data_IF_573107137233
#
_entry.id   IF_573107137233
#
_cell.length_a   1.000
_cell.length_b   1.000
_cell.length_c   1.000
_cell.angle_alpha   90.00
_cell.angle_beta   90.00
_cell.angle_gamma   90.00
#
_symmetry.space_group_name_H-M   'P 1'
#
loop_
_entity.id
_entity.type
_entity.pdbx_description
1 polymer ?
#
# COMPACT_ATOMS: atom_id res chain seq x y z
N UNK A 1 -80.21 -28.46 -31.11
CA UNK A 1 -78.60 -27.80 -31.51
C UNK A 1 -77.63 -27.36 -30.35
N UNK A 2 -77.69 -28.14 -29.07
CA UNK A 2 -76.82 -27.41 -28.04
C UNK A 2 -75.69 -28.20 -27.73
N UNK A 3 -75.14 -29.42 -28.76
CA UNK A 3 -74.52 -29.93 -28.03
C UNK A 3 -72.73 -29.16 -29.35
N UNK A 4 -73.20 -29.35 -30.11
CA UNK A 4 -71.87 -28.77 -30.96
C UNK A 4 -71.09 -27.51 -30.21
N UNK A 5 -71.83 -26.44 -29.77
CA UNK A 5 -71.67 -25.28 -29.05
C UNK A 5 -71.29 -25.10 -27.69
N UNK A 6 -71.10 -26.85 -27.20
CA UNK A 6 -70.85 -26.91 -26.29
C UNK A 6 -69.22 -27.61 -26.25
N UNK A 7 -69.36 -28.50 -27.61
CA UNK A 7 -67.97 -28.65 -27.93
C UNK A 7 -66.92 -28.20 -28.37
N UNK A 8 -67.76 -26.59 -29.24
CA UNK A 8 -66.39 -25.57 -29.56
C UNK A 8 -66.03 -24.61 -28.32
N UNK A 9 -66.74 -24.57 -27.55
CA UNK A 9 -66.65 -23.89 -26.38
C UNK A 9 -65.55 -24.59 -25.40
N UNK A 10 -65.41 -25.73 -25.30
CA UNK A 10 -64.41 -26.74 -25.17
C UNK A 10 -63.16 -26.90 -25.45
N UNK A 11 -62.75 -26.52 -27.17
CA UNK A 11 -62.02 -26.56 -27.48
C UNK A 11 -60.87 -25.22 -27.95
N UNK A 12 -62.32 -24.03 -27.91
CA UNK A 12 -61.56 -22.82 -27.78
C UNK A 12 -61.36 -22.45 -26.06
N UNK A 13 -61.68 -23.28 -25.00
CA UNK A 13 -60.76 -23.11 -23.85
C UNK A 13 -59.97 -23.68 -23.49
N UNK A 14 -59.45 -24.95 -24.29
CA UNK A 14 -58.50 -25.83 -24.22
C UNK A 14 -57.09 -25.31 -25.05
N UNK A 15 -57.37 -24.55 -26.21
CA UNK A 15 -56.37 -23.47 -27.08
C UNK A 15 -56.16 -22.40 -26.41
N UNK A 16 -57.20 -21.85 -25.45
CA UNK A 16 -56.58 -20.71 -24.70
C UNK A 16 -55.74 -21.19 -23.51
N UNK A 17 -56.03 -22.42 -22.75
CA UNK A 17 -55.02 -22.92 -21.50
C UNK A 17 -53.71 -23.33 -21.97
N UNK A 18 -53.80 -24.13 -23.69
CA UNK A 18 -52.49 -24.52 -24.07
C UNK A 18 -51.54 -23.09 -24.42
N UNK A 19 -52.36 -21.79 -24.73
CA UNK A 19 -51.65 -20.87 -25.54
C UNK A 19 -50.93 -20.14 -24.01
N UNK A 20 -51.50 -20.00 -23.06
CA UNK A 20 -51.26 -19.58 -21.60
C UNK A 20 -50.03 -19.92 -21.42
N UNK A 21 -50.28 -21.82 -21.26
CA UNK A 21 -49.21 -22.50 -20.44
C UNK A 21 -47.80 -22.25 -21.41
N UNK A 22 -48.21 -22.22 -22.63
CA UNK A 22 -46.62 -21.51 -23.85
C UNK A 22 -46.07 -20.50 -23.38
N UNK A 23 -47.26 -19.52 -22.99
CA UNK A 23 -46.93 -17.81 -22.65
C UNK A 23 -46.04 -18.08 -20.88
N UNK A 24 -46.73 -18.62 -20.47
CA UNK A 24 -46.03 -18.98 -19.10
C UNK A 24 -44.94 -19.69 -18.71
N UNK A 25 -44.63 -21.08 -19.80
CA UNK A 25 -42.99 -21.44 -19.89
C UNK A 25 -42.04 -20.79 -21.05
N UNK A 26 -42.57 -20.00 -21.43
CA UNK A 26 -41.43 -18.85 -22.03
C UNK A 26 -41.62 -17.54 -20.85
N UNK A 27 -41.78 -17.29 -20.11
CA UNK A 27 -41.38 -16.62 -18.90
C UNK A 27 -40.66 -16.89 -18.05
N UNK A 28 -41.11 -18.16 -17.75
CA UNK A 28 -40.41 -19.42 -17.00
C UNK A 28 -38.74 -19.75 -17.32
N UNK A 29 -39.16 -19.79 -18.48
CA UNK A 29 -37.31 -20.10 -19.11
C UNK A 29 -36.55 -18.71 -19.15
N UNK A 30 -37.00 -17.45 -19.50
CA UNK A 30 -36.75 -16.12 -19.37
C UNK A 30 -36.24 -16.00 -18.06
N UNK A 31 -37.14 -16.04 -16.83
CA UNK A 31 -36.91 -15.99 -15.69
C UNK A 31 -35.86 -16.65 -15.00
N UNK A 32 -35.65 -17.93 -15.14
CA UNK A 32 -34.67 -19.14 -15.17
C UNK A 32 -33.49 -18.41 -15.94
N UNK A 33 -33.50 -18.06 -17.20
CA UNK A 33 -31.76 -17.33 -17.68
C UNK A 33 -31.69 -16.25 -16.92
N UNK A 34 -32.67 -15.16 -16.50
CA UNK A 34 -31.85 -14.03 -15.85
C UNK A 34 -31.78 -14.99 -14.26
N UNK A 35 -31.87 -15.49 -13.99
CA UNK A 35 -31.47 -16.04 -12.36
C UNK A 35 -30.38 -16.64 -12.29
N UNK A 36 -29.90 -17.68 -13.24
CA UNK A 36 -28.86 -17.92 -13.60
C UNK A 36 -27.57 -17.12 -14.34
N UNK A 37 -27.57 -16.02 -14.95
CA UNK A 37 -27.21 -14.89 -15.18
C UNK A 37 -26.91 -14.14 -13.66
N UNK A 38 -27.60 -13.98 -12.74
CA UNK A 38 -27.56 -13.41 -11.38
C UNK A 38 -26.64 -14.13 -10.59
N UNK A 39 -26.82 -15.70 -10.71
CA UNK A 39 -25.89 -16.30 -10.01
C UNK A 39 -24.32 -16.00 -10.20
N UNK A 40 -24.31 -16.07 -11.80
CA UNK A 40 -23.03 -15.78 -12.14
C UNK A 40 -22.34 -14.47 -12.32
N UNK A 41 -22.93 -13.72 -12.22
CA UNK A 41 -22.20 -12.22 -11.79
C UNK A 41 -21.77 -12.03 -10.32
N UNK A 42 -22.68 -12.77 -9.51
CA UNK A 42 -22.44 -12.72 -7.49
C UNK A 42 -21.40 -13.74 -7.52
N UNK A 43 -21.78 -14.85 -8.09
CA UNK A 43 -20.67 -15.76 -7.60
C UNK A 43 -18.71 -15.21 -8.47
N UNK A 44 -18.84 -14.40 -9.68
CA UNK A 44 -17.61 -13.79 -10.60
C UNK A 44 -17.17 -12.58 -9.08
N UNK A 45 -17.84 -11.45 -8.95
CA UNK A 45 -17.89 -11.01 -8.07
C UNK A 45 -17.36 -11.42 -6.71
N UNK A 46 -18.34 -12.17 -6.19
CA UNK A 46 -17.62 -12.92 -4.76
C UNK A 46 -16.17 -13.50 -5.22
N UNK A 47 -16.03 -14.22 -6.24
CA UNK A 47 -14.30 -14.46 -6.47
C UNK A 47 -13.50 -13.52 -6.63
N UNK A 48 -13.79 -12.23 -7.49
CA UNK A 48 -13.04 -11.34 -7.77
C UNK A 48 -12.43 -10.56 -5.48
N UNK A 49 -14.12 -10.43 -5.19
CA UNK A 49 -13.86 -9.83 -3.67
C UNK A 49 -12.76 -10.83 -2.63
N UNK A 50 -12.87 -11.70 -2.98
CA UNK A 50 -11.70 -13.14 -2.00
C UNK A 50 -10.36 -12.98 -2.35
N UNK A 51 -10.31 -12.79 -3.70
CA UNK A 51 -9.13 -12.35 -4.96
C UNK A 51 -8.27 -10.82 -4.98
N UNK A 52 -9.30 -9.76 -4.51
CA UNK A 52 -9.26 -8.64 -4.26
C UNK A 52 -7.66 -8.17 -3.16
N UNK A 53 -6.79 -8.00 -3.72
CA UNK A 53 -5.88 -7.39 -2.39
C UNK A 53 -6.63 -6.66 -1.32
N UNK A 54 -6.27 -7.18 0.04
CA UNK A 54 -6.99 -6.34 0.43
C UNK A 54 -6.25 -4.72 0.65
N UNK A 55 -5.65 -4.02 -0.12
CA UNK A 55 -4.45 -3.03 0.37
C UNK A 55 -5.84 -1.66 0.22
N UNK A 56 -6.13 -1.20 0.66
CA UNK A 56 -6.13 0.52 0.48
C UNK A 56 -5.42 0.90 -0.46
N UNK A 57 -6.84 1.90 -0.50
CA UNK A 57 -5.93 2.93 -1.85
C UNK A 57 -4.30 3.65 -1.61
N UNK A 58 -3.78 3.62 -2.73
CA UNK A 58 -2.19 3.92 -2.24
C UNK A 58 -1.43 2.98 -1.79
N UNK A 59 -1.44 1.66 -1.07
CA UNK A 59 -0.87 0.76 -0.62
C UNK A 59 0.45 0.45 -1.45
N UNK A 60 1.22 0.68 -1.24
CA UNK A 60 2.85 0.00 -1.73
C UNK A 60 2.42 -1.34 -2.20
N UNK A 61 3.56 -1.40 -3.43
CA UNK A 61 3.76 -3.03 -4.02
C UNK A 61 3.91 -4.15 -2.88
N UNK A 62 3.94 -4.74 -2.44
CA UNK A 62 3.69 -6.28 -1.32
C UNK A 62 3.39 -5.62 -0.63
N UNK A 63 2.53 -4.68 0.29
CA UNK A 63 2.20 -4.24 1.70
C UNK A 63 1.24 -5.45 2.17
N UNK A 64 1.39 -5.31 3.31
CA UNK A 64 -0.08 -6.23 3.87
C UNK A 64 -0.98 -5.39 4.28
N UNK A 65 -2.16 -5.97 5.11
CA UNK A 65 -3.30 -4.88 5.43
C UNK A 65 -2.47 -3.58 6.59
N UNK A 66 -2.92 -2.36 5.96
CA UNK A 66 -3.08 -1.07 7.00
C UNK A 66 -3.14 -1.27 7.96
N UNK A 67 -2.62 -1.13 8.90
CA UNK A 67 -3.00 -1.52 10.82
C UNK A 67 -2.33 -2.76 11.29
N UNK A 68 -2.25 -3.40 9.63
CA UNK A 68 -1.62 -5.22 10.92
C UNK A 68 -0.26 -5.24 11.49
N UNK A 69 0.57 -4.26 11.60
CA UNK A 69 1.71 -3.89 12.14
C UNK A 69 1.72 -2.60 12.47
N UNK A 70 2.25 -2.21 13.32
CA UNK A 70 2.87 -0.92 13.87
C UNK A 70 4.48 -1.20 14.57
N UNK A 71 5.28 -0.70 13.87
CA UNK A 71 6.85 -0.59 13.97
C UNK A 71 7.39 0.82 13.73
N UNK A 72 8.15 1.25 14.93
CA UNK A 72 8.95 2.11 14.74
C UNK A 72 10.83 2.11 14.85
N UNK A 73 10.83 3.08 13.71
CA UNK A 73 12.52 3.26 14.14
C UNK A 73 13.08 4.58 13.57
N UNK A 74 14.15 4.55 14.56
CA UNK A 74 15.33 6.05 14.53
C UNK A 74 16.05 6.08 13.11
N UNK A 75 15.58 7.18 12.72
CA UNK A 75 16.76 7.72 11.59
C UNK A 75 17.28 8.92 11.93
N UNK A 76 18.07 9.04 11.82
CA UNK A 76 19.26 9.76 11.71
C UNK A 76 20.08 10.49 9.91
N UNK A 77 19.81 11.74 9.44
CA UNK A 77 19.78 11.71 8.10
C UNK A 77 21.06 13.16 8.26
N UNK A 78 22.80 12.79 7.87
CA UNK A 78 23.91 14.25 8.33
C UNK A 78 24.16 14.28 7.32
N UNK A 79 24.14 15.55 6.49
CA UNK A 79 25.08 16.02 5.56
C UNK A 79 26.02 16.97 5.41
N UNK A 80 27.43 16.77 5.22
CA UNK A 80 28.41 17.59 5.85
C UNK A 80 28.37 17.85 7.11
N UNK A 81 28.17 17.12 7.74
CA UNK A 81 28.31 16.94 9.25
C UNK A 81 26.58 18.03 10.02
N UNK A 82 25.46 18.22 8.94
CA UNK A 82 24.65 19.21 9.49
C UNK A 82 23.94 18.01 9.18
N UNK A 83 22.54 18.23 10.25
CA UNK A 83 21.51 17.28 10.36
C UNK A 83 20.47 17.83 9.82
N UNK A 84 19.64 16.45 8.90
CA UNK A 84 18.55 16.94 8.62
C UNK A 84 17.00 16.76 9.23
N UNK A 85 16.22 18.12 9.10
CA UNK A 85 15.41 17.98 9.71
C UNK A 85 14.17 17.67 8.84
N UNK A 86 13.51 16.70 9.63
CA UNK A 86 12.26 16.33 9.11
C UNK A 86 10.73 16.98 9.96
N UNK A 87 11.37 17.19 11.19
CA UNK A 87 9.92 18.00 11.76
C UNK A 87 8.85 19.23 11.06
N UNK A 88 9.26 19.25 9.80
CA UNK A 88 8.38 20.43 9.00
C UNK A 88 8.00 19.77 8.61
N UNK A 89 6.08 20.17 8.28
CA UNK A 89 5.11 19.32 7.72
C UNK A 89 5.27 19.43 6.29
N UNK A 90 6.26 19.71 5.61
CA UNK A 90 6.87 19.27 4.23
C UNK A 90 7.02 17.73 4.25
N UNK A 91 7.46 16.97 5.64
CA UNK A 91 7.84 15.69 5.24
C UNK A 91 6.93 14.54 6.59
N UNK A 92 5.77 15.27 7.33
CA UNK A 92 5.06 14.97 8.51
C UNK A 92 3.80 14.47 7.60
N UNK A 93 3.54 12.81 7.62
CA UNK A 93 1.97 12.42 7.71
C UNK A 93 2.05 12.41 5.61
N UNK A 94 3.04 11.76 4.86
CA UNK A 94 3.00 12.15 3.69
C UNK A 94 2.26 10.75 3.32
N UNK A 95 2.29 9.63 4.01
CA UNK A 95 1.33 8.28 3.65
C UNK A 95 0.81 7.91 4.62
N UNK A 96 0.13 6.85 4.54
CA UNK A 96 -0.74 6.36 5.90
C UNK A 96 0.29 5.21 6.44
N UNK A 97 0.65 4.81 5.47
CA UNK A 97 2.10 3.47 5.33
C UNK A 97 2.94 3.42 6.03
N UNK A 98 3.94 4.58 5.42
CA UNK A 98 5.04 4.96 6.63
C UNK A 98 4.81 6.55 6.53
N UNK A 99 5.64 7.05 7.68
CA UNK A 99 5.33 8.29 7.65
C UNK A 99 6.39 8.63 8.89
N UNK A 100 6.27 9.91 9.18
CA UNK A 100 6.94 11.20 10.21
C UNK A 100 5.97 11.86 10.95
N UNK A 101 5.71 11.72 12.22
CA UNK A 101 4.17 12.37 13.20
C UNK A 101 4.66 13.82 13.77
N UNK A 102 3.31 14.54 14.66
CA UNK A 102 3.58 14.85 15.88
C UNK A 102 5.13 15.49 15.33
N UNK A 103 5.60 16.36 14.54
CA UNK A 103 6.76 17.15 14.74
C UNK A 103 7.91 16.48 15.41
N UNK A 104 7.66 15.02 15.33
CA UNK A 104 9.00 14.14 15.24
C UNK A 104 9.99 13.82 13.85
N UNK A 105 11.00 14.38 13.91
CA UNK A 105 11.59 14.42 12.54
C UNK A 105 12.66 13.39 12.60
N UNK A 106 12.54 12.30 13.82
CA UNK A 106 13.46 11.20 14.08
C UNK A 106 13.06 9.78 14.76
N UNK A 107 11.26 10.02 14.50
CA UNK A 107 10.78 8.62 14.23
C UNK A 107 9.83 8.48 13.51
N UNK A 108 10.42 7.25 12.79
CA UNK A 108 9.58 6.70 11.61
C UNK A 108 8.71 5.54 11.70
N UNK A 109 7.25 5.53 11.87
CA UNK A 109 6.05 5.05 11.78
C UNK A 109 5.81 4.13 10.49
N UNK A 110 5.66 2.44 10.33
CA UNK A 110 5.32 1.89 9.58
C UNK A 110 4.13 1.39 10.59
N UNK A 111 2.84 1.24 9.36
CA UNK A 111 1.66 0.68 10.20
C UNK A 111 1.21 -0.31 9.12
N UNK A 112 1.92 -0.92 8.47
CA UNK A 112 1.75 -2.17 7.84
C UNK A 112 3.33 -2.92 7.58
N UNK A 113 2.91 -4.41 7.47
CA UNK A 113 3.60 -5.37 6.53
C UNK A 113 4.54 -5.07 5.85
N UNK A 114 5.97 -5.35 5.32
CA UNK A 114 5.91 -5.38 3.60
C UNK A 114 6.33 -3.87 3.09
N UNK A 115 5.97 -3.08 4.27
CA UNK A 115 6.91 -1.16 4.00
C UNK A 115 7.86 -0.72 3.65
N UNK A 116 8.57 -0.44 2.69
CA UNK A 116 10.24 -0.27 2.54
C UNK A 116 10.39 1.05 2.93
N UNK A 117 11.62 0.96 3.29
CA UNK A 117 12.00 2.89 3.42
C UNK A 117 12.15 3.30 1.91
N UNK A 118 12.28 2.87 0.93
CA UNK A 118 12.32 3.69 -0.58
C UNK A 118 10.98 4.16 -0.52
N UNK A 119 9.56 3.66 -0.38
CA UNK A 119 8.34 4.25 -0.31
C UNK A 119 8.26 5.16 0.77
N UNK A 120 8.72 5.72 1.70
CA UNK A 120 8.98 6.35 2.72
C UNK A 120 9.33 7.44 1.78
N UNK A 121 10.70 7.69 1.72
CA UNK A 121 11.52 8.48 0.81
C UNK A 121 11.19 8.93 -0.24
N UNK A 122 10.10 8.10 -1.07
CA UNK A 122 9.65 8.49 -2.53
C UNK A 122 8.04 9.73 -2.11
N UNK A 123 8.13 9.06 -1.34
CA UNK A 123 6.02 9.59 -0.64
C UNK A 123 6.75 11.08 -0.15
N UNK A 124 8.60 11.53 0.44
CA UNK A 124 8.91 13.02 0.91
C UNK A 124 9.67 13.59 -0.44
N UNK A 125 9.58 12.91 -1.42
CA UNK A 125 10.28 13.41 -2.74
C UNK A 125 11.35 13.23 -2.92
N UNK A 126 12.46 12.19 -1.92
CA UNK A 126 14.02 12.17 -1.77
C UNK A 126 14.00 10.62 -2.54
N UNK A 127 14.97 10.75 -3.30
CA UNK A 127 15.62 9.86 -4.51
C UNK A 127 16.95 9.57 -3.85
N UNK A 128 16.88 7.76 -3.04
CA UNK A 128 18.44 7.51 -2.67
C UNK A 128 18.33 5.99 -3.65
N UNK A 129 20.11 5.90 -4.03
CA UNK A 129 20.06 5.12 -4.32
C UNK A 129 21.87 4.97 -3.79
N UNK A 130 22.78 3.78 -4.05
CA UNK A 130 23.96 3.24 -3.79
C UNK A 130 25.11 4.55 -3.91
N UNK A 131 24.93 5.61 -4.39
CA UNK A 131 25.53 6.87 -4.54
C UNK A 131 25.45 7.99 -4.26
N UNK A 132 23.88 8.52 -4.81
CA UNK A 132 23.28 9.82 -4.54
C UNK A 132 21.88 9.79 -3.82
N UNK A 133 22.01 10.84 -2.84
CA UNK A 133 20.85 11.57 -1.74
C UNK A 133 20.68 12.28 -2.85
N UNK A 134 19.23 12.61 -3.27
CA UNK A 134 18.24 13.79 -4.28
C UNK A 134 17.44 14.46 -3.34
N UNK A 135 17.31 15.71 -2.92
CA UNK A 135 16.75 16.51 -2.35
C UNK A 135 15.35 16.68 -3.82
N UNK A 136 14.17 17.21 -3.25
CA UNK A 136 13.20 17.17 -3.41
C UNK A 136 13.48 18.70 -4.52
N UNK A 137 13.92 19.60 -4.31
CA UNK A 137 14.75 20.70 -4.73
C UNK A 137 15.66 20.75 -5.65
N UNK A 138 16.36 19.94 -6.16
CA UNK A 138 16.80 19.26 -6.79
C UNK A 138 18.36 19.10 -6.61
N UNK A 139 18.70 19.37 -5.79
CA UNK A 139 19.90 19.17 -5.01
C UNK A 139 20.44 17.91 -4.65
N UNK A 140 21.37 17.49 -5.21
CA UNK A 140 22.09 16.08 -5.00
C UNK A 140 23.53 16.10 -4.35
N UNK A 141 23.82 14.87 -3.82
CA UNK A 141 24.75 14.78 -2.79
C UNK A 141 25.25 13.37 -3.09
N UNK A 142 26.06 12.96 -3.99
CA UNK A 142 26.78 11.91 -4.84
C UNK A 142 28.35 11.27 -4.33
N UNK A 143 28.36 10.56 -3.58
CA UNK A 143 29.77 9.89 -3.38
C UNK A 143 30.52 10.30 -5.11
N UNK A 144 32.23 10.75 -4.54
CA UNK A 144 33.07 11.34 -5.38
C UNK A 144 34.59 10.70 -4.67
N UNK A 145 34.85 11.05 -5.24
CA UNK A 145 36.74 11.38 -4.34
C UNK A 145 36.97 11.40 -3.29
N UNK A 146 36.18 13.01 -2.93
CA UNK A 146 36.82 13.44 -1.41
C UNK A 146 35.21 13.16 -0.54
N UNK A 147 33.95 12.89 -0.76
CA UNK A 147 32.76 12.67 0.16
C UNK A 147 32.48 11.23 -0.40
N UNK A 148 31.41 10.71 0.93
CA UNK A 148 31.19 9.53 0.32
C UNK A 148 29.29 9.59 1.17
N UNK A 149 28.43 8.67 0.38
CA UNK A 149 27.58 8.71 1.09
C UNK A 149 27.82 7.13 1.51
N UNK A 150 27.26 6.90 3.34
CA UNK A 150 27.40 5.75 3.82
C UNK A 150 26.13 5.42 4.15
N UNK A 151 25.36 4.35 4.85
CA UNK A 151 24.29 3.88 5.16
C UNK A 151 24.41 2.95 6.28
N UNK A 152 24.02 2.93 7.73
CA UNK A 152 24.16 2.04 8.77
C UNK A 152 23.09 1.65 9.39
N UNK A 153 22.45 0.60 9.51
CA UNK A 153 21.28 -0.08 10.00
C UNK A 153 21.62 -0.77 11.11
N UNK A 154 21.29 -0.70 12.26
CA UNK A 154 21.98 -1.07 13.75
C UNK A 154 23.52 -1.53 13.40
N UNK A 155 23.82 -0.12 13.61
CA UNK A 155 25.69 -0.23 13.42
C UNK A 155 26.43 -1.07 12.37
N UNK A 156 25.34 -1.64 11.47
CA UNK A 156 26.08 -2.42 10.55
C UNK A 156 26.21 -1.40 9.23
N UNK A 157 27.72 -1.37 9.02
CA UNK A 157 27.14 -0.66 7.40
C UNK A 157 26.68 -1.44 6.07
N UNK A 158 25.76 -0.38 4.92
CA UNK A 158 24.91 -1.62 4.30
C UNK A 158 25.16 -0.19 3.13
N UNK A 159 25.09 -1.53 1.50
CA UNK A 159 25.26 -0.90 1.03
C UNK A 159 23.93 0.15 0.51
N UNK A 160 22.55 -0.04 0.20
CA UNK A 160 22.03 0.76 0.03
C UNK A 160 21.14 0.62 1.65
N UNK A 161 19.96 0.79 1.18
CA UNK A 161 18.67 1.26 2.60
C UNK A 161 17.20 1.35 1.80
N UNK A 162 16.90 1.06 0.75
CA UNK A 162 15.59 1.39 -0.09
C UNK A 162 14.91 -0.05 -0.25
N UNK A 163 14.72 -1.58 -0.25
CA UNK A 163 14.38 -1.92 0.07
C UNK A 163 13.98 -2.25 1.95
N UNK A 164 14.67 -1.94 3.16
CA UNK A 164 15.15 -2.04 3.71
C UNK A 164 13.18 -2.00 4.25
N UNK A 165 12.89 -2.95 5.08
CA UNK A 165 11.79 -3.02 5.81
C UNK A 165 12.10 -2.70 7.51
N UNK A 166 11.13 -1.35 7.72
CA UNK A 166 11.65 -1.70 9.11
C UNK A 166 11.27 -2.33 10.67
N UNK A 167 12.05 -2.79 11.27
CA UNK A 167 11.58 -3.05 12.81
C UNK A 167 11.55 -2.53 13.75
N UNK A 168 11.23 -2.76 14.69
CA UNK A 168 11.21 -2.14 15.57
C UNK A 168 12.04 -2.01 16.77
N UNK A 169 12.24 -0.54 16.92
CA UNK A 169 13.65 -0.36 17.75
C UNK A 169 15.02 -0.33 16.71
N UNK A 170 14.64 -0.29 15.06
CA UNK A 170 15.85 -0.26 14.13
C UNK A 170 16.42 1.35 14.02
N UNK A 171 17.90 1.65 14.23
CA UNK A 171 18.85 2.37 14.27
C UNK A 171 19.39 2.78 12.92
N UNK A 172 18.37 3.86 12.05
CA UNK A 172 18.98 4.18 10.82
C UNK A 172 20.35 4.96 10.73
N UNK A 173 21.20 5.20 10.22
CA UNK A 173 22.46 6.10 9.93
C UNK A 173 22.48 6.60 8.61
N UNK A 174 21.98 7.57 7.69
CA UNK A 174 22.63 8.17 6.49
C UNK A 174 23.34 9.33 6.90
N UNK A 175 24.81 9.19 6.00
CA UNK A 175 25.57 10.28 6.63
C UNK A 175 26.62 10.37 5.33
N UNK A 176 26.38 11.67 4.81
CA UNK A 176 27.25 11.95 3.11
C UNK A 176 27.87 12.79 3.34
N UNK A 177 29.70 13.03 3.50
CA UNK A 177 30.77 14.09 3.62
C UNK A 177 32.21 13.06 3.74
N UNK A 178 33.06 13.51 4.28
CA UNK A 178 34.32 12.59 4.41
C UNK A 178 34.42 12.22 5.78
N UNK A 179 33.90 12.08 6.96
CA UNK A 179 33.31 11.35 7.95
C UNK A 179 34.33 10.87 8.60
N UNK A 180 35.66 10.69 9.21
CA UNK A 180 36.41 9.93 9.69
C UNK A 180 35.76 8.68 10.67
N UNK A 181 36.37 7.94 10.97
CA UNK A 181 36.06 6.54 11.50
C UNK A 181 35.28 7.33 13.14
N UNK A 182 35.71 8.06 13.49
CA UNK A 182 35.67 8.45 15.00
C UNK A 182 34.36 9.70 15.18
N UNK A 183 34.22 10.22 13.41
CA UNK A 183 32.70 11.11 13.40
C UNK A 183 31.64 10.22 13.20
N UNK A 184 31.61 9.39 12.34
CA UNK A 184 30.87 8.30 12.20
C UNK A 184 30.32 7.82 13.68
N UNK A 185 31.44 7.24 14.38
CA UNK A 185 30.69 7.06 15.77
C UNK A 185 30.23 7.68 16.70
N UNK A 186 30.55 9.17 17.10
CA UNK A 186 29.85 10.19 17.39
C UNK A 186 27.99 10.03 16.81
N UNK A 187 28.25 9.92 15.08
CA UNK A 187 26.53 10.19 14.93
C UNK A 187 25.66 8.42 15.15
N UNK A 188 26.62 7.75 15.34
CA UNK A 188 26.12 6.54 15.89
C UNK A 188 25.57 6.41 16.95
N UNK A 189 26.70 7.26 18.25
CA UNK A 189 26.00 7.28 19.61
C UNK A 189 25.05 8.79 19.73
N UNK A 190 25.17 9.46 18.83
CA UNK A 190 23.71 10.04 18.67
C UNK A 190 22.28 9.42 18.03
N UNK A 191 22.22 8.74 17.04
CA UNK A 191 21.36 8.08 16.64
C UNK A 191 20.71 7.16 18.00
N UNK A 192 21.42 6.32 18.74
CA UNK A 192 21.26 5.99 19.70
C UNK A 192 20.40 6.87 20.86
N UNK A 193 21.02 8.12 21.41
CA UNK A 193 20.78 8.66 22.11
C UNK A 193 18.85 9.23 21.62
N UNK A 194 19.17 8.67 20.74
CA UNK A 194 17.38 9.32 19.91
C UNK A 194 15.67 8.68 20.97
N UNK A 195 15.32 9.02 21.35
CA UNK A 195 14.10 8.54 21.50
C UNK A 195 13.31 7.90 20.66
N UNK A 196 12.69 6.84 21.20
CA UNK A 196 11.76 6.02 19.62
C UNK A 196 10.34 6.16 20.44
N UNK A 197 9.93 7.12 19.66
CA UNK A 197 8.44 7.73 20.33
C UNK A 197 7.30 6.85 19.31
N UNK A 198 6.17 5.61 20.29
CA UNK A 198 5.37 5.14 20.05
C UNK A 198 4.13 5.77 20.00
#
# INVERSE_FOLDING_TARGET
MGRRAREERREQREDKVAEQTKVKRKNSLKAAGILALIVVIVGYAGYEFINLDSNAPGAPPGAGKLGDEHEHASLLVRVFGDKFDFTSPAYQIKSSWIHFEDSDGTTIHRHSTGVTLDYLFANLGIGIDSECYKFPDGRQFCSNEDYRLKYYINHQIVKDINDHIIEEGDRILITYGNETPEQIEEQLMELDAQIIKS
#
